data_IF_123935337389
#
_entry.id   IF_123935337389
#
_cell.length_a   1.000
_cell.length_b   1.000
_cell.length_c   1.000
_cell.angle_alpha   90.00
_cell.angle_beta   90.00
_cell.angle_gamma   90.00
#
_symmetry.space_group_name_H-M   'P 1'
#
loop_
_entity.id
_entity.type
_entity.pdbx_description
1 polymer ?
#
# COMPACT_ATOMS: atom_id res chain seq x y z
N UNK A 1 -23.86 -9.90 -27.55
CA UNK A 1 -22.75 -10.10 -28.77
C UNK A 1 -23.01 -8.96 -29.97
N UNK A 2 -21.83 -7.52 -30.05
CA UNK A 2 -22.33 -7.09 -31.10
C UNK A 2 -21.57 -7.77 -32.33
N UNK A 3 -22.46 -7.19 -33.18
CA UNK A 3 -22.21 -8.25 -34.38
C UNK A 3 -22.21 -6.95 -35.67
N UNK A 4 -21.07 -6.21 -35.41
CA UNK A 4 -21.01 -5.57 -36.72
C UNK A 4 -19.90 -5.86 -37.76
N UNK A 5 -20.04 -6.03 -38.69
CA UNK A 5 -19.37 -6.36 -40.05
C UNK A 5 -18.67 -5.67 -40.47
N UNK A 6 -17.94 -4.35 -40.37
CA UNK A 6 -17.47 -3.47 -40.89
C UNK A 6 -17.37 -2.51 -39.35
N UNK A 7 -15.86 -2.22 -39.56
CA UNK A 7 -15.48 -1.09 -38.39
C UNK A 7 -14.53 -1.52 -37.17
N UNK A 8 -13.62 -2.66 -37.30
CA UNK A 8 -13.12 -2.54 -36.30
C UNK A 8 -12.39 -1.81 -34.81
N UNK A 9 -12.49 -0.32 -35.60
CA UNK A 9 -11.20 0.84 -35.01
C UNK A 9 -13.08 1.89 -34.23
N UNK A 10 -14.39 1.59 -34.02
CA UNK A 10 -15.15 2.34 -33.87
C UNK A 10 -15.10 2.99 -32.69
N UNK A 11 -14.91 4.31 -32.21
CA UNK A 11 -14.93 5.51 -31.54
C UNK A 11 -16.22 4.73 -30.36
N UNK A 12 -15.59 4.56 -29.21
CA UNK A 12 -16.53 4.18 -28.01
C UNK A 12 -17.45 5.45 -27.59
N UNK A 13 -15.93 6.20 -27.66
CA UNK A 13 -16.49 7.45 -26.87
C UNK A 13 -15.41 7.98 -26.18
N UNK A 14 -15.38 9.56 -25.64
CA UNK A 14 -14.10 10.08 -25.28
C UNK A 14 -14.21 11.00 -24.25
N UNK A 15 -13.75 11.05 -23.07
CA UNK A 15 -13.11 11.79 -21.92
C UNK A 15 -11.96 13.07 -22.01
N UNK A 16 -12.04 13.98 -21.13
CA UNK A 16 -10.94 14.84 -21.26
C UNK A 16 -10.86 15.21 -19.72
N UNK A 17 -9.58 15.31 -19.53
CA UNK A 17 -8.83 15.54 -18.37
C UNK A 17 -8.17 17.23 -18.31
N UNK A 18 -8.38 17.78 -17.73
CA UNK A 18 -8.09 19.57 -18.02
C UNK A 18 -6.81 19.01 -17.08
N UNK A 19 -5.67 19.04 -16.98
CA UNK A 19 -4.04 19.17 -16.69
C UNK A 19 -3.89 20.24 -16.05
N UNK A 20 -3.81 21.04 -16.42
CA UNK A 20 -3.62 23.06 -16.01
C UNK A 20 -4.18 23.23 -14.81
N UNK A 21 -5.54 22.80 -14.57
CA UNK A 21 -6.26 23.50 -13.42
C UNK A 21 -6.29 22.04 -12.62
N UNK A 22 -6.09 21.06 -12.77
CA UNK A 22 -5.61 19.73 -12.01
C UNK A 22 -4.30 20.39 -11.13
N UNK A 23 -3.13 20.66 -12.01
CA UNK A 23 -1.83 21.09 -11.31
C UNK A 23 -1.87 22.53 -10.36
N UNK A 24 -2.13 23.54 -10.89
CA UNK A 24 -2.57 24.46 -10.08
C UNK A 24 -3.71 24.72 -9.02
N UNK A 25 -4.55 23.56 -8.67
CA UNK A 25 -5.22 22.99 -7.92
C UNK A 25 -5.15 23.35 -6.33
N UNK A 26 -5.24 23.65 -5.30
CA UNK A 26 -4.78 24.00 -3.91
C UNK A 26 -4.88 22.85 -3.24
N UNK A 27 -6.01 21.78 -3.81
CA UNK A 27 -6.21 20.52 -3.22
C UNK A 27 -5.05 19.58 -3.54
N UNK A 28 -4.02 20.14 -4.45
CA UNK A 28 -2.94 19.02 -4.61
C UNK A 28 -3.63 17.82 -5.03
N UNK A 29 -4.14 18.12 -6.55
CA UNK A 29 -4.97 17.01 -7.50
C UNK A 29 -3.87 16.28 -8.61
N UNK A 30 -2.56 16.42 -7.59
CA UNK A 30 -1.82 15.91 -8.64
C UNK A 30 -1.15 14.49 -8.49
N UNK A 31 -0.61 13.98 -7.11
CA UNK A 31 -0.94 12.65 -7.27
C UNK A 31 -1.46 12.52 -5.86
N UNK A 32 -2.09 11.52 -5.67
CA UNK A 32 -3.04 11.06 -4.65
C UNK A 32 -2.44 10.67 -2.98
N UNK A 33 -2.63 11.43 -2.18
CA UNK A 33 -2.41 10.93 -0.90
C UNK A 33 -2.68 9.45 -0.57
N UNK A 34 -1.75 8.57 -0.09
CA UNK A 34 -1.11 7.52 0.85
C UNK A 34 -2.22 7.37 1.81
N UNK A 35 -2.67 6.49 2.52
CA UNK A 35 -2.73 6.36 3.96
C UNK A 35 -1.91 5.95 4.89
N UNK A 36 -1.01 5.30 4.25
CA UNK A 36 0.47 4.94 5.00
C UNK A 36 1.58 5.51 4.71
N UNK A 37 2.99 5.64 5.28
CA UNK A 37 3.86 5.57 4.25
C UNK A 37 4.73 3.82 4.47
N UNK A 38 5.37 3.67 3.38
CA UNK A 38 6.06 2.18 3.02
C UNK A 38 7.12 2.69 2.64
N UNK A 39 8.62 2.85 3.37
CA UNK A 39 9.77 3.23 2.11
C UNK A 39 10.21 2.31 1.15
N UNK A 40 9.45 1.23 1.31
CA UNK A 40 10.13 -0.23 0.59
C UNK A 40 9.22 -1.09 -0.10
N UNK A 41 8.92 -2.12 -0.99
CA UNK A 41 8.09 -3.31 -1.28
C UNK A 41 7.28 -3.16 -2.12
N UNK A 42 6.00 -3.20 -1.83
CA UNK A 42 4.76 -3.38 -2.87
C UNK A 42 3.88 -2.10 -2.58
N UNK A 43 3.47 -1.75 -0.98
CA UNK A 43 2.95 -0.92 -1.42
C UNK A 43 4.28 0.86 -0.90
N UNK A 44 5.16 0.68 -1.37
CA UNK A 44 6.36 1.83 -1.36
C UNK A 44 5.52 3.23 -1.54
N UNK A 45 6.30 4.21 -0.54
CA UNK A 45 5.39 5.33 -1.63
C UNK A 45 5.76 5.68 -2.73
N UNK A 46 4.33 6.18 -3.19
CA UNK A 46 4.30 6.52 -4.65
C UNK A 46 5.08 7.90 -5.30
N UNK A 47 4.69 8.76 -4.04
CA UNK A 47 4.75 10.81 -4.78
C UNK A 47 6.51 10.61 -5.19
N UNK A 48 6.60 11.18 -5.78
CA UNK A 48 8.19 12.00 -6.16
C UNK A 48 9.03 12.70 -4.83
N UNK A 49 8.01 12.99 -4.36
CA UNK A 49 8.67 13.93 -2.69
C UNK A 49 7.76 13.33 -1.67
N UNK A 50 8.79 13.41 -0.62
CA UNK A 50 8.35 12.71 0.41
C UNK A 50 7.11 13.18 1.36
N UNK A 51 6.21 13.05 1.96
CA UNK A 51 5.85 13.33 2.66
C UNK A 51 6.02 14.87 3.44
N UNK A 52 7.54 14.57 4.15
CA UNK A 52 8.04 15.69 4.77
C UNK A 52 8.21 16.69 3.89
N UNK A 53 9.03 16.59 2.45
CA UNK A 53 9.19 17.58 1.28
C UNK A 53 7.80 18.60 0.89
N UNK A 54 6.59 17.42 0.98
CA UNK A 54 5.37 17.96 0.47
C UNK A 54 4.60 19.26 1.66
N UNK A 55 4.98 18.74 2.38
CA UNK A 55 4.26 19.54 3.85
C UNK A 55 5.51 20.76 4.16
N UNK A 56 6.54 20.64 4.06
CA UNK A 56 7.35 21.61 3.76
C UNK A 56 6.87 22.81 2.86
N UNK A 57 7.28 22.43 1.50
CA UNK A 57 6.68 23.10 0.52
C UNK A 57 5.18 23.76 0.45
N UNK A 58 3.96 23.13 0.80
CA UNK A 58 3.15 23.87 1.15
C UNK A 58 2.55 24.99 2.35
N UNK A 59 3.69 24.63 3.49
CA UNK A 59 3.53 25.30 4.34
C UNK A 59 4.21 26.89 4.01
N UNK A 60 5.38 26.85 3.21
CA UNK A 60 6.32 28.07 2.71
C UNK A 60 5.22 28.51 1.47
N UNK A 61 4.13 27.79 0.81
CA UNK A 61 3.71 28.38 -0.22
C UNK A 61 2.51 29.31 0.51
N UNK A 62 1.70 29.01 1.35
CA UNK A 62 1.16 29.40 2.63
C UNK A 62 1.38 30.49 3.00
N UNK A 63 2.83 30.68 3.39
CA UNK A 63 3.39 31.42 3.96
C UNK A 63 3.11 31.18 6.03
N UNK A 64 2.94 29.93 6.21
CA UNK A 64 3.01 28.99 7.56
C UNK A 64 4.47 29.09 8.18
N UNK A 65 4.70 29.04 9.09
CA UNK A 65 5.55 28.33 9.60
C UNK A 65 6.12 26.64 9.36
N UNK A 66 7.45 26.47 9.59
CA UNK A 66 7.83 24.80 9.12
C UNK A 66 7.45 24.11 9.85
N UNK A 67 7.30 22.90 9.63
CA UNK A 67 6.80 21.92 10.30
C UNK A 67 7.57 21.52 11.50
N UNK A 68 7.64 21.29 12.75
CA UNK A 68 8.23 21.25 13.75
C UNK A 68 7.60 19.61 14.41
N UNK A 69 9.04 18.89 13.97
CA UNK A 69 8.94 17.17 14.74
C UNK A 69 9.49 17.15 15.88
N UNK A 70 8.78 16.41 16.90
CA UNK A 70 9.67 15.63 17.82
C UNK A 70 9.10 13.89 17.84
N UNK A 71 10.31 13.52 17.56
CA UNK A 71 10.16 11.86 17.42
C UNK A 71 9.72 11.25 18.91
N UNK A 72 10.48 12.00 19.40
CA UNK A 72 10.69 11.10 21.25
C UNK A 72 8.77 11.30 21.58
N UNK A 73 8.44 11.63 21.21
CA UNK A 73 7.02 11.95 21.86
C UNK A 73 5.73 11.50 20.33
N UNK A 74 7.12 11.02 19.28
CA UNK A 74 5.49 11.22 17.91
C UNK A 74 4.96 12.35 17.80
N UNK A 75 5.02 13.38 17.54
CA UNK A 75 4.69 14.54 17.33
C UNK A 75 5.38 15.19 16.46
N UNK A 76 4.33 15.95 15.64
CA UNK A 76 5.04 17.09 14.69
C UNK A 76 3.61 18.36 15.06
N UNK A 77 4.28 19.34 14.61
CA UNK A 77 3.72 20.52 15.40
C UNK A 77 3.37 21.42 14.23
N UNK A 78 2.44 21.89 13.61
CA UNK A 78 2.33 22.84 12.30
C UNK A 78 0.89 23.78 12.67
N UNK A 79 1.27 25.21 12.43
CA UNK A 79 0.50 26.22 12.90
C UNK A 79 -0.34 26.19 13.90
N UNK A 80 0.32 25.76 14.78
CA UNK A 80 -0.55 26.06 16.61
C UNK A 80 -0.92 24.61 16.34
N UNK A 81 -1.16 23.61 15.43
CA UNK A 81 -1.37 22.30 15.56
C UNK A 81 -1.06 21.28 15.88
N UNK A 82 -1.53 20.93 16.95
CA UNK A 82 -0.25 19.00 16.97
C UNK A 82 -1.10 17.84 16.69
N UNK A 83 -0.06 16.99 15.60
CA UNK A 83 -0.50 15.82 15.03
C UNK A 83 0.40 14.62 15.85
N UNK A 84 -0.07 13.19 15.95
CA UNK A 84 0.45 12.31 16.40
C UNK A 84 0.67 10.71 15.71
N UNK A 85 1.44 10.20 15.25
CA UNK A 85 1.81 8.96 14.25
C UNK A 85 2.85 8.12 14.73
N UNK A 86 2.89 7.14 14.25
CA UNK A 86 3.90 6.10 14.99
C UNK A 86 5.05 6.47 13.98
N UNK A 87 6.56 6.71 14.45
CA UNK A 87 7.65 7.27 13.80
C UNK A 87 8.13 5.90 13.48
N UNK A 88 8.09 4.62 13.82
CA UNK A 88 8.61 3.17 13.53
C UNK A 88 8.44 2.81 12.04
N UNK A 89 8.84 2.68 10.99
CA UNK A 89 8.54 2.41 9.94
C UNK A 89 9.86 0.83 9.77
N UNK A 90 9.71 -0.10 8.73
CA UNK A 90 10.21 -1.44 8.27
C UNK A 90 11.49 -0.33 7.25
N UNK A 91 12.21 -1.11 6.77
CA UNK A 91 13.10 -1.06 6.33
C UNK A 91 13.46 -1.94 5.32
N UNK A 92 13.94 -2.02 4.08
CA UNK A 92 13.92 -3.52 3.25
C UNK A 92 14.72 -4.35 3.99
N UNK A 93 15.66 -4.47 5.04
CA UNK A 93 15.73 -5.73 5.41
C UNK A 93 15.26 -6.18 6.70
N UNK A 94 13.88 -5.45 6.94
CA UNK A 94 12.69 -5.33 7.73
C UNK A 94 12.88 -5.34 9.43
N UNK A 95 14.00 -4.30 9.19
CA UNK A 95 14.64 -3.93 10.86
C UNK A 95 13.53 -2.83 11.25
N UNK A 96 13.30 -2.66 12.22
CA UNK A 96 12.64 -0.97 12.86
C UNK A 96 13.49 -0.45 12.60
N UNK A 97 13.19 1.07 11.91
CA UNK A 97 13.94 2.19 11.74
C UNK A 97 12.70 3.54 12.66
N UNK A 98 13.57 4.68 12.51
CA UNK A 98 12.74 5.99 13.11
C UNK A 98 12.56 6.59 11.92
N UNK A 99 10.94 7.25 11.56
CA UNK A 99 11.00 7.96 10.44
C UNK A 99 10.47 9.21 10.83
N UNK A 100 10.29 10.08 10.74
CA UNK A 100 9.20 11.70 10.05
C UNK A 100 8.48 11.22 9.58
N UNK A 101 8.93 10.88 8.16
CA UNK A 101 7.62 10.59 6.86
C UNK A 101 5.84 10.00 7.46
N UNK A 102 5.87 9.25 8.48
CA UNK A 102 4.62 8.70 8.93
C UNK A 102 3.72 9.97 9.62
N UNK A 103 4.15 10.77 10.05
CA UNK A 103 4.10 12.36 11.11
C UNK A 103 3.80 13.68 9.78
N UNK A 104 4.05 13.28 9.18
CA UNK A 104 4.27 14.40 7.90
C UNK A 104 2.97 14.01 7.05
N UNK A 105 2.78 13.14 6.75
CA UNK A 105 1.63 12.20 6.29
C UNK A 105 0.70 12.43 6.82
N UNK A 106 0.35 11.89 8.07
CA UNK A 106 -0.40 12.15 9.35
C UNK A 106 -0.95 13.46 8.99
N UNK A 107 -0.20 14.64 8.75
CA UNK A 107 -0.70 16.16 8.63
C UNK A 107 -1.34 16.27 7.40
N UNK A 108 -0.83 16.10 6.16
CA UNK A 108 -1.17 15.89 5.45
C UNK A 108 -2.73 15.33 5.00
N UNK A 109 -2.77 13.90 5.37
CA UNK A 109 -4.14 13.29 5.54
C UNK A 109 -5.07 14.15 6.08
N UNK A 110 -4.49 15.19 7.03
CA UNK A 110 -5.60 15.99 8.18
C UNK A 110 -5.09 17.28 7.87
N UNK A 111 -5.24 17.86 6.47
CA UNK A 111 -4.97 19.15 6.10
C UNK A 111 -5.70 20.27 6.39
N UNK A 112 -6.68 19.39 6.67
CA UNK A 112 -8.30 20.30 7.22
C UNK A 112 -8.48 21.48 8.75
N UNK A 113 -7.50 20.46 9.31
CA UNK A 113 -7.29 21.27 10.75
C UNK A 113 -6.38 22.09 10.62
N UNK A 114 -5.41 22.40 9.34
CA UNK A 114 -4.52 23.66 9.77
C UNK A 114 -5.82 24.56 8.69
N UNK A 115 -5.98 24.04 7.61
CA UNK A 115 -7.00 25.49 6.63
C UNK A 115 -8.24 24.43 6.31
N UNK A 116 -9.15 24.65 6.86
CA UNK A 116 -10.38 24.14 6.48
C UNK A 116 -11.42 23.97 5.85
N UNK A 117 -10.98 25.14 4.67
CA UNK A 117 -11.00 24.88 3.15
C UNK A 117 -10.38 24.39 2.34
N UNK A 118 -9.63 23.47 2.91
CA UNK A 118 -8.55 22.29 1.62
C UNK A 118 -8.93 21.26 2.05
N UNK A 119 -8.95 20.46 1.47
CA UNK A 119 -9.28 18.93 1.55
C UNK A 119 -7.77 18.47 0.54
N UNK A 120 -6.77 17.89 0.68
CA UNK A 120 -6.03 17.59 0.02
C UNK A 120 -6.52 16.28 -0.61
N UNK A 121 -6.41 15.86 -1.77
CA UNK A 121 -6.45 14.73 -2.96
C UNK A 121 -5.69 13.45 -2.38
N UNK A 122 -6.49 12.53 -1.75
CA UNK A 122 -6.32 11.28 -0.98
C UNK A 122 -6.33 10.15 -2.48
N UNK A 123 -5.97 9.29 -2.19
CA UNK A 123 -5.57 8.22 -3.74
C UNK A 123 -6.80 7.73 -3.38
N UNK A 124 -7.00 7.48 -4.82
CA UNK A 124 -8.83 7.28 -5.51
C UNK A 124 -8.70 6.50 -7.00
N UNK A 125 -9.47 6.58 -7.24
CA UNK A 125 -9.89 5.70 -8.92
C UNK A 125 -10.66 6.39 -9.53
N UNK A 126 -10.16 7.35 -10.40
CA UNK A 126 -10.79 8.34 -11.04
C UNK A 126 -11.71 7.39 -12.09
N UNK A 127 -13.15 7.36 -12.23
CA UNK A 127 -13.80 6.96 -12.97
C UNK A 127 -14.84 8.48 -13.33
N UNK A 128 -14.58 7.82 -14.79
CA UNK A 128 -14.95 9.31 -15.93
C UNK A 128 -16.23 8.18 -17.02
N UNK A 129 -16.89 9.19 -17.17
CA UNK A 129 -17.84 8.66 -18.64
C UNK A 129 -17.32 8.60 -20.12
N UNK A 130 -17.38 8.06 -20.44
CA UNK A 130 -17.17 7.79 -21.72
C UNK A 130 -18.55 8.61 -22.84
N UNK A 131 -18.07 9.64 -23.59
CA UNK A 131 -19.30 10.25 -24.28
C UNK A 131 -19.14 10.06 -25.93
N UNK A 132 -19.51 9.83 -26.80
CA UNK A 132 -19.99 10.05 -27.99
C UNK A 132 -20.07 11.32 -28.75
N UNK A 133 -18.79 11.97 -29.19
CA UNK A 133 -19.64 13.70 -29.70
C UNK A 133 -20.52 13.83 -30.15
N UNK A 134 -21.16 12.43 -31.28
CA UNK A 134 -22.39 12.30 -31.90
C UNK A 134 -23.63 12.56 -31.35
N UNK A 135 -23.54 11.73 -30.13
CA UNK A 135 -24.58 11.32 -28.83
C UNK A 135 -24.45 12.03 -27.55
N UNK A 136 -24.23 13.25 -27.39
CA UNK A 136 -23.76 14.46 -26.44
C UNK A 136 -24.91 14.02 -25.22
N UNK A 137 -24.60 13.79 -24.15
CA UNK A 137 -25.20 13.78 -22.63
C UNK A 137 -25.67 11.90 -22.48
N UNK A 138 -25.12 11.01 -23.68
CA UNK A 138 -25.72 9.47 -23.43
C UNK A 138 -23.97 9.21 -22.97
N UNK A 139 -23.82 8.60 -21.75
CA UNK A 139 -22.66 7.97 -21.73
C UNK A 139 -22.77 6.43 -22.19
N UNK A 140 -21.37 6.12 -23.03
CA UNK A 140 -21.29 4.77 -23.68
C UNK A 140 -20.76 3.73 -22.85
N UNK A 141 -20.25 4.50 -21.68
CA UNK A 141 -18.78 3.49 -20.93
C UNK A 141 -18.51 4.11 -19.98
N UNK A 142 -18.01 3.74 -18.84
CA UNK A 142 -16.93 4.53 -18.06
C UNK A 142 -15.31 3.94 -17.81
N UNK A 143 -14.30 4.85 -17.87
CA UNK A 143 -13.12 5.02 -17.86
C UNK A 143 -12.79 4.77 -16.34
N UNK A 144 -11.96 3.67 -15.99
CA UNK A 144 -11.67 3.84 -14.72
C UNK A 144 -10.15 3.68 -14.83
N UNK A 145 -9.51 4.75 -13.87
CA UNK A 145 -7.81 4.52 -13.83
C UNK A 145 -7.42 5.04 -12.68
N UNK A 146 -6.08 5.44 -12.29
CA UNK A 146 -5.57 6.14 -11.61
C UNK A 146 -4.71 7.16 -12.29
N UNK A 147 -4.55 8.01 -11.69
CA UNK A 147 -4.24 9.56 -12.23
C UNK A 147 -3.23 10.27 -11.70
N UNK A 148 -1.74 10.42 -11.77
CA UNK A 148 -0.96 10.57 -10.81
C UNK A 148 0.20 11.85 -12.22
N UNK A 149 0.37 12.53 -11.55
CA UNK A 149 1.03 14.13 -12.53
C UNK A 149 2.54 14.32 -11.67
N UNK A 150 2.96 14.58 -12.56
CA UNK A 150 4.60 14.61 -11.87
C UNK A 150 5.26 15.75 -12.33
N UNK A 151 5.94 16.42 -11.49
CA UNK A 151 6.41 17.65 -12.13
C UNK A 151 8.09 17.24 -12.90
N UNK A 152 8.03 17.55 -14.25
CA UNK A 152 9.18 16.98 -15.21
C UNK A 152 10.99 17.75 -14.17
N UNK A 153 10.80 18.85 -13.79
CA UNK A 153 11.67 19.45 -13.01
C UNK A 153 12.48 18.85 -11.77
N UNK A 154 11.31 18.07 -10.90
CA UNK A 154 11.16 17.83 -9.76
C UNK A 154 12.01 16.54 -9.25
N UNK A 155 11.51 15.83 -10.33
CA UNK A 155 11.76 14.21 -10.13
C UNK A 155 11.20 13.09 -11.31
N UNK A 156 12.34 12.17 -11.70
CA UNK A 156 12.03 11.22 -12.51
C UNK A 156 10.46 10.72 -12.15
N UNK A 157 9.39 10.71 -12.60
CA UNK A 157 8.09 9.53 -12.48
C UNK A 157 8.73 8.19 -11.91
N UNK A 158 7.98 7.61 -10.66
CA UNK A 158 8.16 6.45 -10.48
C UNK A 158 7.97 5.49 -11.28
N UNK A 159 8.35 3.84 -11.67
CA UNK A 159 8.17 3.02 -12.96
C UNK A 159 6.68 2.42 -12.94
N UNK A 160 6.34 2.34 -13.94
CA UNK A 160 4.97 1.87 -13.89
C UNK A 160 4.79 0.90 -13.33
N UNK A 161 3.43 0.60 -12.27
CA UNK A 161 2.97 -0.24 -11.80
C UNK A 161 2.62 -1.70 -12.21
N UNK A 162 3.35 -2.67 -12.36
CA UNK A 162 2.92 -3.91 -12.89
C UNK A 162 1.64 -4.17 -12.29
N UNK A 163 0.91 -4.54 -13.04
CA UNK A 163 -1.11 -4.69 -12.47
C UNK A 163 -0.76 -6.00 -13.26
N UNK A 164 -0.15 -6.75 -14.19
CA UNK A 164 0.02 -8.18 -14.29
C UNK A 164 -0.66 -9.04 -13.44
N UNK A 165 -1.84 -9.79 -14.04
CA UNK A 165 -1.90 -10.74 -12.80
C UNK A 165 -0.90 -11.65 -11.78
N UNK A 166 -1.15 -11.65 -10.37
CA UNK A 166 -0.33 -12.03 -9.80
C UNK A 166 -0.59 -13.78 -10.08
N UNK A 167 1.44 -13.85 -10.61
CA UNK A 167 1.79 -15.15 -10.91
C UNK A 167 1.56 -16.36 -9.62
N UNK A 168 1.17 -17.37 -9.22
CA UNK A 168 1.21 -18.13 -7.86
C UNK A 168 2.96 -18.44 -7.82
N UNK A 169 3.47 -17.74 -6.40
CA UNK A 169 4.67 -18.07 -6.10
C UNK A 169 4.39 -19.47 -5.54
N UNK A 170 6.09 -20.19 -5.81
CA UNK A 170 5.95 -21.77 -4.88
C UNK A 170 6.16 -21.21 -3.89
N UNK A 171 5.83 -21.32 -2.50
CA UNK A 171 6.39 -21.44 -1.08
C UNK A 171 6.16 -22.67 -0.15
N UNK A 172 7.09 -22.50 0.66
CA UNK A 172 7.34 -23.65 1.56
C UNK A 172 6.66 -23.30 3.02
N UNK A 173 5.42 -23.74 4.05
CA UNK A 173 5.73 -23.53 5.47
C UNK A 173 6.38 -24.42 6.17
N UNK A 174 7.20 -24.40 6.77
CA UNK A 174 7.77 -24.90 7.74
C UNK A 174 7.19 -25.43 9.41
N UNK A 175 6.74 -25.94 10.20
CA UNK A 175 6.35 -26.06 11.29
C UNK A 175 7.20 -26.45 12.23
N UNK A 176 7.88 -26.53 13.18
CA UNK A 176 9.16 -26.84 13.99
C UNK A 176 8.29 -26.84 15.55
N UNK A 177 8.37 -28.10 16.15
CA UNK A 177 7.71 -28.03 17.06
C UNK A 177 9.41 -27.87 18.18
N UNK A 178 9.51 -27.22 18.86
CA UNK A 178 10.74 -27.58 19.68
C UNK A 178 10.24 -27.47 21.21
N UNK A 179 10.91 -28.35 22.18
CA UNK A 179 10.91 -28.20 23.41
C UNK A 179 9.69 -28.92 24.22
N UNK A 180 8.91 -29.54 23.95
CA UNK A 180 7.46 -30.68 24.03
C UNK A 180 7.79 -30.66 25.50
N UNK A 181 6.45 -30.36 26.60
CA UNK A 181 6.97 -30.47 27.84
C UNK A 181 5.74 -31.57 28.15
N UNK A 182 5.89 -31.98 29.61
CA UNK A 182 4.77 -33.41 29.62
C UNK A 182 4.31 -34.36 29.14
N UNK A 183 5.67 -34.58 27.88
CA UNK A 183 5.09 -35.90 26.90
C UNK A 183 5.05 -37.25 27.86
N UNK A 184 4.05 -38.27 27.45
CA UNK A 184 4.12 -39.03 28.22
C UNK A 184 5.13 -40.10 27.23
N UNK A 185 6.10 -40.75 28.39
CA UNK A 185 7.06 -41.70 27.65
C UNK A 185 6.57 -43.28 27.13
N UNK A 186 5.79 -43.39 26.71
CA UNK A 186 4.88 -45.29 26.47
C UNK A 186 6.28 -45.85 26.12
N UNK A 187 7.43 -45.69 25.01
CA UNK A 187 8.27 -46.63 24.59
C UNK A 187 9.17 -46.82 25.07
N UNK A 188 9.94 -47.91 26.09
CA UNK A 188 11.21 -48.53 26.36
C UNK A 188 11.88 -49.33 25.29
N UNK A 189 12.96 -48.85 25.06
CA UNK A 189 13.84 -49.02 24.13
C UNK A 189 14.45 -50.64 24.90
N UNK A 190 14.37 -51.99 24.58
CA UNK A 190 14.86 -53.20 24.54
C UNK A 190 16.24 -53.38 24.98
N UNK A 191 16.97 -52.15 24.54
CA UNK A 191 18.30 -52.75 24.48
C UNK A 191 19.02 -51.14 25.64
N UNK A 192 18.47 -50.37 25.45
CA UNK A 192 19.21 -49.17 25.95
C UNK A 192 18.35 -48.57 27.35
N UNK A 193 17.55 -49.49 27.50
CA UNK A 193 16.40 -48.96 28.36
C UNK A 193 15.76 -47.42 28.52
N UNK A 194 16.01 -46.74 27.80
CA UNK A 194 15.41 -45.27 27.23
C UNK A 194 14.26 -45.32 27.10
N UNK A 195 13.63 -44.65 27.87
CA UNK A 195 11.71 -44.18 27.79
C UNK A 195 11.80 -43.08 26.33
N UNK A 196 11.42 -43.08 25.21
CA UNK A 196 10.63 -41.90 24.40
C UNK A 196 9.24 -42.24 23.93
N UNK A 197 8.74 -41.13 23.28
CA UNK A 197 7.43 -41.28 22.74
C UNK A 197 7.33 -40.73 21.63
N UNK A 198 6.48 -41.54 20.72
CA UNK A 198 6.38 -40.91 19.18
C UNK A 198 5.34 -39.77 19.38
N UNK A 199 5.27 -38.57 18.45
CA UNK A 199 4.66 -37.65 18.28
C UNK A 199 4.34 -37.45 16.85
N UNK A 200 3.48 -37.21 16.97
CA UNK A 200 2.64 -37.10 15.61
C UNK A 200 2.09 -35.75 15.40
N UNK A 201 2.23 -35.13 14.27
CA UNK A 201 2.08 -33.61 14.37
C UNK A 201 0.73 -33.36 12.65
N UNK A 202 -0.11 -33.41 12.75
CA UNK A 202 -1.20 -32.83 11.26
C UNK A 202 -1.46 -31.59 11.56
N UNK A 203 -0.83 -31.27 9.85
CA UNK A 203 -1.44 -29.44 9.88
C UNK A 203 -2.72 -29.40 8.30
N UNK A 204 -3.15 -28.64 8.30
CA UNK A 204 -3.74 -28.51 6.99
C UNK A 204 -4.09 -26.73 7.02
N UNK A 205 -4.17 -26.31 5.49
CA UNK A 205 -4.49 -25.15 4.97
C UNK A 205 -5.54 -24.99 4.56
N UNK A 206 -6.75 -24.13 5.51
CA UNK A 206 -7.94 -23.72 5.10
C UNK A 206 -7.92 -23.13 3.41
N UNK A 207 -8.75 -23.90 2.90
CA UNK A 207 -9.28 -23.39 1.26
C UNK A 207 -8.34 -23.75 0.58
N UNK A 208 -7.57 -25.09 0.74
CA UNK A 208 -6.67 -25.29 -0.64
C UNK A 208 -7.29 -26.46 -0.97
N UNK A 209 -8.09 -27.33 -0.47
CA UNK A 209 -9.13 -28.42 -1.20
C UNK A 209 -8.55 -29.83 -1.17
N UNK A 210 -7.01 -29.71 -0.86
CA UNK A 210 -6.12 -31.09 -1.54
C UNK A 210 -5.02 -31.01 -0.29
N UNK A 211 -5.18 -32.04 0.37
CA UNK A 211 -3.83 -33.00 1.20
C UNK A 211 -3.39 -32.32 2.05
N UNK A 212 -4.14 -32.52 3.86
CA UNK A 212 -3.83 -32.83 4.58
C UNK A 212 -2.01 -33.00 4.62
N UNK A 213 -0.96 -32.22 5.19
CA UNK A 213 0.13 -32.70 4.58
C UNK A 213 0.62 -32.81 6.47
N UNK A 214 1.88 -34.33 6.50
CA UNK A 214 2.31 -35.24 7.70
C UNK A 214 2.81 -35.14 7.60
N UNK A 215 4.01 -34.82 9.03
CA UNK A 215 5.22 -34.71 9.01
C UNK A 215 5.51 -36.19 8.46
N UNK A 216 6.82 -36.34 7.91
CA UNK A 216 7.32 -37.75 8.11
C UNK A 216 8.67 -37.70 8.84
N UNK A 217 8.56 -38.34 9.70
CA UNK A 217 10.46 -38.81 10.11
C UNK A 217 9.82 -39.77 11.39
N UNK A 218 10.16 -41.03 11.41
CA UNK A 218 10.90 -41.74 12.50
C UNK A 218 11.98 -41.68 12.88
N UNK A 219 12.53 -40.41 13.67
CA UNK A 219 14.15 -40.70 14.32
C UNK A 219 13.95 -41.11 15.85
N UNK A 220 14.67 -42.15 15.91
CA UNK A 220 15.32 -42.68 16.87
C UNK A 220 16.70 -42.04 17.70
#
# INVERSE_FOLDING_TARGET
>A
MDHDRIGSDDLIGETRIDIENRFHSPYRATCGLMQKYHGHGYAKWKDSLLPTEILERLCKARGKPAPVYNLLENLVTVDGQEFRSKTEIKNETGNTIKSVEPLALQVLNNYQMIEPDIRLVKEHIETRDLVHPDRPGLSQGKLQMWVDLFEREVAVPPPAIDISPRQPFKWELRVIVWNTADVILNDTSLFSSEQSSDIYVKGWVKGVGIDDQKTDVHYR
#
